data_IF_030796938067
#
_entry.id   IF_030796938067
#
_cell.length_a   1.000
_cell.length_b   1.000
_cell.length_c   1.000
_cell.angle_alpha   90.00
_cell.angle_beta   90.00
_cell.angle_gamma   90.00
#
_symmetry.space_group_name_H-M   'P 1'
#
loop_
_entity.id
_entity.type
_entity.pdbx_description
1 polymer ?
#
# COMPACT_ATOMS: atom_id res chain seq x y z
N UNK A 1 -2.06 10.23 20.30
CA UNK A 1 -1.95 9.37 18.55
C UNK A 1 -1.54 8.22 18.66
N UNK A 2 -0.44 8.15 17.95
CA UNK A 2 0.41 6.56 17.55
C UNK A 2 0.33 5.54 18.80
N UNK A 3 0.25 5.74 19.81
CA UNK A 3 0.41 5.04 20.89
C UNK A 3 -0.78 4.31 21.05
N UNK A 4 -2.07 5.15 20.74
CA UNK A 4 -3.06 4.90 21.41
C UNK A 4 -3.83 4.41 20.06
N UNK A 5 -3.76 4.34 19.16
CA UNK A 5 -3.83 4.15 17.84
C UNK A 5 -3.51 2.50 17.59
N UNK A 6 -4.64 2.04 17.41
CA UNK A 6 -4.56 0.16 16.78
C UNK A 6 -4.07 0.43 15.71
N UNK A 7 -4.30 0.88 14.44
CA UNK A 7 -4.87 1.69 13.25
C UNK A 7 -3.83 2.61 12.63
N UNK A 8 -2.70 2.66 12.07
CA UNK A 8 -2.24 3.81 11.34
C UNK A 8 -2.29 3.86 9.90
N UNK A 9 -3.09 4.87 9.68
CA UNK A 9 -3.49 4.79 8.55
C UNK A 9 -2.98 6.63 7.78
N UNK A 10 -2.20 6.46 6.38
CA UNK A 10 -2.17 7.58 5.92
C UNK A 10 -0.96 7.59 4.68
N UNK A 11 -0.59 8.93 4.11
CA UNK A 11 0.35 8.90 3.23
C UNK A 11 1.99 8.63 4.02
N UNK A 12 2.61 7.61 3.17
CA UNK A 12 3.48 6.97 4.02
C UNK A 12 4.85 7.95 4.29
N UNK A 13 4.76 9.39 3.50
CA UNK A 13 6.08 9.71 4.05
C UNK A 13 5.62 10.62 4.95
N UNK A 14 4.65 10.94 5.60
CA UNK A 14 4.16 11.51 6.23
C UNK A 14 4.07 10.46 7.75
N UNK A 15 3.93 9.27 7.78
CA UNK A 15 3.68 8.51 8.42
C UNK A 15 5.17 8.26 8.90
N UNK A 16 5.94 8.27 7.90
CA UNK A 16 7.58 7.83 8.15
C UNK A 16 8.11 9.23 9.02
N UNK A 17 7.51 10.15 8.64
CA UNK A 17 8.28 11.40 9.03
C UNK A 17 8.21 11.42 10.43
N UNK A 18 7.00 11.17 11.32
CA UNK A 18 6.78 11.13 12.64
C UNK A 18 6.54 9.88 13.42
N UNK A 19 6.94 8.56 12.82
CA UNK A 19 6.81 7.06 13.12
C UNK A 19 7.60 7.44 14.36
N UNK A 20 6.81 6.80 15.85
CA UNK A 20 7.99 6.09 17.00
C UNK A 20 9.21 5.13 16.52
N UNK A 21 9.95 5.35 17.33
CA UNK A 21 11.35 3.98 17.10
C UNK A 21 10.37 2.44 17.21
N UNK A 22 9.43 2.36 18.60
CA UNK A 22 9.01 1.11 18.49
C UNK A 22 7.27 1.31 18.43
N UNK A 23 6.88 0.35 17.72
CA UNK A 23 4.69 0.12 17.89
C UNK A 23 4.44 -1.14 17.48
N UNK A 24 4.86 -1.82 18.70
CA UNK A 24 4.43 -3.26 18.81
C UNK A 24 3.09 -3.21 18.39
N UNK A 25 2.78 -4.47 17.73
CA UNK A 25 1.32 -4.80 17.90
C UNK A 25 0.39 -4.12 16.48
N UNK A 26 1.24 -2.75 16.31
CA UNK A 26 0.07 -2.09 15.52
C UNK A 26 0.01 -2.02 13.45
N UNK A 27 -1.02 -2.02 13.34
CA UNK A 27 -1.19 -2.15 12.00
C UNK A 27 -0.98 -0.77 10.67
N UNK A 28 -0.58 -0.56 9.87
CA UNK A 28 -0.15 0.42 8.99
C UNK A 28 -1.18 0.34 7.32
N UNK A 29 -1.60 1.04 7.28
CA UNK A 29 -2.30 1.27 5.95
C UNK A 29 -2.21 2.39 4.89
N UNK A 30 -1.11 2.60 4.16
CA UNK A 30 -0.94 3.41 3.39
C UNK A 30 -0.44 3.13 1.54
N UNK A 31 -0.54 3.93 0.77
CA UNK A 31 -0.39 3.79 -0.26
C UNK A 31 0.89 3.40 -1.03
N UNK A 32 2.15 3.70 -0.69
CA UNK A 32 3.08 3.26 -1.36
C UNK A 32 4.67 3.06 -0.32
N UNK A 33 5.20 2.05 -0.24
CA UNK A 33 6.24 1.64 0.48
C UNK A 33 7.48 1.08 -0.21
N UNK A 34 8.62 0.75 -0.04
CA UNK A 34 9.64 0.69 -0.54
C UNK A 34 10.28 -1.38 0.32
N UNK A 35 10.80 -1.92 -0.45
CA UNK A 35 11.45 -3.34 0.90
C UNK A 35 12.17 -2.48 2.19
N UNK A 36 12.96 -1.09 1.74
CA UNK A 36 13.64 -0.66 2.70
C UNK A 36 12.75 -0.15 4.00
N UNK A 37 11.70 0.48 3.77
CA UNK A 37 10.56 0.82 4.50
C UNK A 37 9.74 -0.38 5.47
N UNK A 38 9.60 -1.85 4.42
CA UNK A 38 9.34 -2.80 5.05
C UNK A 38 9.82 -3.39 6.41
N UNK A 39 11.44 -3.36 5.72
CA UNK A 39 12.65 -3.83 7.10
C UNK A 39 12.43 -3.17 7.99
N UNK A 40 12.35 -1.46 7.89
CA UNK A 40 12.03 -0.45 9.19
C UNK A 40 10.93 -0.33 9.95
N UNK A 41 9.55 -0.54 8.91
CA UNK A 41 8.23 -1.30 9.69
C UNK A 41 8.37 -2.43 11.26
N UNK A 42 8.87 -3.52 10.19
CA UNK A 42 9.43 -5.05 10.93
C UNK A 42 10.01 -4.36 12.10
N UNK A 43 11.10 -3.89 12.19
CA UNK A 43 12.09 -3.37 13.03
C UNK A 43 11.68 -2.97 14.56
N UNK A 44 10.64 -1.99 13.72
CA UNK A 44 9.58 -1.54 15.04
C UNK A 44 8.98 -1.81 15.20
N UNK A 45 8.28 -3.20 15.02
CA UNK A 45 7.52 -4.06 15.54
C UNK A 45 5.94 -3.97 14.83
N UNK A 46 5.91 -3.17 14.16
CA UNK A 46 4.44 -3.28 13.27
C UNK A 46 4.15 -4.74 13.14
N UNK A 47 2.80 -5.31 13.07
CA UNK A 47 2.65 -6.53 12.83
C UNK A 47 1.80 -6.88 11.54
N UNK A 48 1.15 -5.54 10.98
CA UNK A 48 0.42 -5.69 9.79
C UNK A 48 0.98 -4.42 8.80
N UNK A 49 1.04 -4.96 7.31
CA UNK A 49 1.28 -4.07 6.64
C UNK A 49 0.17 -3.82 5.47
N UNK A 50 -0.61 -2.53 5.08
CA UNK A 50 -1.31 -2.88 4.16
C UNK A 50 -1.29 -1.80 3.05
N UNK A 51 -1.23 -2.21 1.95
CA UNK A 51 -1.01 -1.31 0.63
C UNK A 51 -2.58 -1.68 0.20
N UNK A 52 -3.13 -0.04 -0.44
CA UNK A 52 -3.79 0.08 -1.34
C UNK A 52 -4.05 -0.63 -2.77
N UNK A 53 -2.58 -0.67 -2.98
CA UNK A 53 -2.33 -1.31 -3.84
C UNK A 53 -1.40 -2.17 -4.07
N UNK A 54 -1.17 -3.53 -4.86
CA UNK A 54 -0.29 -4.42 -4.55
C UNK A 54 1.26 -4.28 -5.11
N UNK A 55 1.90 -5.44 -4.30
CA UNK A 55 3.49 -5.10 -4.60
C UNK A 55 3.36 -5.35 -5.79
N UNK A 56 4.51 -4.61 -6.75
CA UNK A 56 5.30 -4.69 -8.21
C UNK A 56 6.63 -4.89 -7.49
N UNK A 57 7.52 -5.97 -7.83
CA UNK A 57 8.56 -6.32 -7.91
C UNK A 57 9.86 -5.32 -6.56
N UNK A 58 8.88 -5.57 -5.42
CA UNK A 58 9.46 -4.89 -3.99
C UNK A 58 8.50 -3.65 -3.79
N UNK A 59 7.57 -3.20 -4.55
CA UNK A 59 7.71 -1.35 -4.14
C UNK A 59 5.71 -1.74 -4.52
N UNK A 60 5.14 -0.80 -3.87
CA UNK A 60 3.46 -0.51 -4.32
C UNK A 60 3.81 0.80 -4.61
N UNK A 61 2.98 1.20 -5.93
CA UNK A 61 2.77 2.37 -6.22
C UNK A 61 1.56 2.91 -6.08
N UNK A 62 1.51 4.19 -5.86
CA UNK A 62 0.21 5.44 -5.94
C UNK A 62 -0.88 4.58 -6.85
N UNK A 63 -1.93 5.20 -6.68
CA UNK A 63 -3.39 5.33 -7.67
C UNK A 63 -3.10 5.68 -8.70
N UNK A 64 -2.42 7.06 -9.29
CA UNK A 64 -2.12 7.51 -10.22
C UNK A 64 -1.26 7.00 -11.23
N UNK A 65 -0.53 6.49 -10.56
CA UNK A 65 -0.11 5.20 -11.60
C UNK A 65 -0.19 4.24 -12.36
N UNK A 66 -1.21 3.47 -11.25
CA UNK A 66 -2.06 2.41 -11.65
C UNK A 66 -3.17 2.81 -12.54
N UNK A 67 -3.78 3.59 -12.49
CA UNK A 67 -4.97 4.56 -13.09
C UNK A 67 -3.87 4.76 -14.94
N UNK A 68 -2.68 5.32 -14.73
CA UNK A 68 -1.78 5.44 -15.96
C UNK A 68 -1.83 4.43 -16.84
N UNK A 69 -1.44 3.36 -16.29
CA UNK A 69 -0.98 1.91 -16.56
C UNK A 69 -2.23 1.22 -16.95
N UNK A 70 -3.20 1.23 -16.23
CA UNK A 70 -4.20 0.74 -16.83
C UNK A 70 -5.31 1.21 -17.57
N UNK A 71 -5.16 2.66 -18.40
CA UNK A 71 -5.43 3.58 -19.38
C UNK A 71 -4.57 2.92 -20.64
N UNK A 72 -3.25 2.73 -20.35
CA UNK A 72 -2.27 2.70 -21.49
C UNK A 72 -2.22 1.23 -22.28
N UNK A 73 -2.37 0.38 -20.80
CA UNK A 73 -2.95 -1.17 -21.76
C UNK A 73 -4.43 -1.74 -22.02
N UNK A 74 -5.08 -0.62 -21.97
CA UNK A 74 -6.70 -0.77 -22.31
C UNK A 74 -6.83 -0.76 -23.92
N UNK A 75 -5.73 -0.02 -24.08
CA UNK A 75 -6.00 0.04 -25.51
C UNK A 75 -7.58 1.12 -25.96
N UNK A 76 -8.36 2.06 -25.09
CA UNK A 76 -9.41 2.76 -24.98
C UNK A 76 -8.86 4.16 -25.25
N UNK A 77 -9.60 4.52 -26.34
CA UNK A 77 -9.70 6.17 -26.13
C UNK A 77 -9.63 6.76 -24.86
N UNK A 78 -8.25 7.07 -24.05
CA UNK A 78 -8.37 8.26 -22.93
C UNK A 78 -9.32 9.13 -22.89
N UNK A 79 -9.84 9.64 -23.95
CA UNK A 79 -10.91 10.73 -23.75
C UNK A 79 -12.41 10.28 -23.41
N UNK A 80 -12.44 8.98 -23.18
CA UNK A 80 -13.85 8.09 -23.66
C UNK A 80 -13.84 7.60 -22.66
N UNK A 81 -12.41 7.36 -21.32
CA UNK A 81 -12.81 6.44 -19.78
C UNK A 81 -13.39 7.13 -19.44
N UNK A 82 -14.38 6.32 -18.77
CA UNK A 82 -15.10 6.78 -17.40
C UNK A 82 -14.86 6.18 -16.17
N UNK A 83 -16.16 6.39 -15.00
CA UNK A 83 -15.20 5.23 -13.94
C UNK A 83 -15.60 3.80 -14.09
N UNK A 84 -16.32 3.34 -14.67
CA UNK A 84 -16.96 2.15 -15.24
C UNK A 84 -15.78 1.25 -15.50
N UNK A 85 -15.03 2.17 -16.70
CA UNK A 85 -14.25 1.53 -17.14
C UNK A 85 -12.81 1.31 -16.27
N UNK A 86 -12.53 1.89 -15.68
CA UNK A 86 -11.88 1.71 -14.36
C UNK A 86 -12.08 0.55 -13.43
N UNK A 87 -13.17 0.27 -13.25
CA UNK A 87 -13.71 -0.99 -12.54
C UNK A 87 -13.77 -2.43 -13.24
N UNK A 88 -13.98 -2.35 -14.42
CA UNK A 88 -13.85 -3.14 -15.52
C UNK A 88 -12.38 -3.58 -15.53
N UNK A 89 -11.58 -2.91 -15.92
CA UNK A 89 -9.99 -3.30 -15.82
C UNK A 89 -9.67 -3.37 -14.20
N UNK A 90 -9.80 -3.18 -13.53
CA UNK A 90 -9.47 -3.36 -12.07
C UNK A 90 -10.15 -4.81 -11.53
N UNK A 91 -11.64 -5.11 -11.83
CA UNK A 91 -11.89 -6.43 -11.59
C UNK A 91 -11.27 -7.80 -12.74
N UNK A 92 -10.49 -7.06 -14.08
CA UNK A 92 -9.74 -7.93 -15.00
C UNK A 92 -8.28 -8.01 -14.85
N UNK A 93 -7.53 -7.21 -13.85
CA UNK A 93 -6.52 -7.70 -13.58
C UNK A 93 -6.12 -8.63 -12.26
N UNK A 94 -7.68 -8.15 -11.57
CA UNK A 94 -7.22 -8.52 -9.81
C UNK A 94 -7.14 -8.26 -9.72
N UNK A 95 -6.47 -7.30 -9.33
CA UNK A 95 -6.30 -5.46 -8.27
C UNK A 95 -6.75 -5.96 -7.13
N UNK A 96 -5.60 -6.73 -5.87
CA UNK A 96 -5.57 -7.15 -4.70
C UNK A 96 -4.69 -5.63 -4.06
N UNK A 97 -4.91 -5.18 -3.14
CA UNK A 97 -3.81 -4.60 -2.04
C UNK A 97 -3.26 -5.66 -1.64
N UNK A 98 -2.02 -5.41 -1.37
CA UNK A 98 -0.89 -5.97 -0.10
C UNK A 98 -1.38 -6.16 0.92
N UNK A 99 -1.39 -7.56 1.04
CA UNK A 99 -1.81 -7.69 3.00
C UNK A 99 -0.54 -8.31 3.29
N UNK A 100 0.16 -7.78 4.15
CA UNK A 100 1.71 -8.18 4.69
C UNK A 100 2.09 -8.18 5.99
N UNK A 101 1.71 -9.67 6.72
CA UNK A 101 2.00 -9.76 8.09
C UNK A 101 3.53 -9.92 8.55
N UNK A 102 4.24 -8.82 9.43
CA UNK A 102 5.31 -8.39 9.58
C UNK A 102 5.72 -9.19 11.03
N UNK A 103 4.62 -9.39 11.94
CA UNK A 103 5.15 -10.30 12.89
C UNK A 103 4.25 -11.79 13.01
N UNK A 104 4.87 -12.83 13.17
CA UNK A 104 6.73 -13.24 13.76
C UNK A 104 7.09 -14.29 12.68
N UNK A 105 8.24 -14.32 13.07
CA UNK A 105 9.28 -15.61 12.54
C UNK A 105 9.52 -16.26 13.92
N UNK A 106 8.80 -16.98 14.85
CA UNK A 106 9.20 -17.49 15.87
C UNK A 106 10.37 -18.51 15.52
N UNK A 107 11.42 -18.32 15.74
CA UNK A 107 12.41 -19.21 16.01
C UNK A 107 12.51 -20.21 17.58
#
# INVERSE_FOLDING_TARGET
YYYEADIIAGDFHYVKKFLPDSLPGKTIITNTVTKGDVAMLQARGIDLLITTTPELNGRSFGTNVMEGLLIAVSGKDPKKIGPKDYEELLDQIGLKPRIQYLGATSA
#
